data_IF_083801475376
#
_entry.id   IF_083801475376
#
_cell.length_a   1.000
_cell.length_b   1.000
_cell.length_c   1.000
_cell.angle_alpha   90.00
_cell.angle_beta   90.00
_cell.angle_gamma   90.00
#
_symmetry.space_group_name_H-M   'P 1'
#
loop_
_entity.id
_entity.type
_entity.pdbx_description
1 polymer ?
#
# COMPACT_ATOMS: atom_id res chain seq x y z
N UNK A 1 3.40 -8.24 2.27
CA UNK A 1 3.70 -6.70 1.53
C UNK A 1 4.08 -5.98 2.55
N UNK A 2 4.18 -5.06 3.25
CA UNK A 2 3.98 -4.13 3.54
C UNK A 2 3.57 -2.86 3.47
N UNK A 3 2.78 -2.04 4.24
CA UNK A 3 2.39 -0.83 3.96
C UNK A 3 3.60 0.16 4.53
N UNK A 4 3.85 1.10 3.63
CA UNK A 4 5.19 2.19 4.63
C UNK A 4 4.31 3.17 4.69
N UNK A 5 4.39 3.03 6.20
CA UNK A 5 3.72 4.41 7.30
C UNK A 5 4.50 5.34 6.79
N UNK A 6 3.73 6.16 5.94
CA UNK A 6 4.54 7.09 6.50
C UNK A 6 3.94 8.49 6.92
N UNK A 7 4.61 8.46 8.40
CA UNK A 7 4.57 9.41 9.83
C UNK A 7 3.54 10.37 9.46
N UNK A 8 2.12 10.11 9.48
CA UNK A 8 0.74 11.10 10.24
C UNK A 8 0.01 10.19 10.84
N UNK A 9 0.57 10.11 11.87
CA UNK A 9 -0.81 9.44 13.07
C UNK A 9 -1.61 10.93 13.45
N UNK A 10 -2.78 11.17 12.84
CA UNK A 10 -3.34 12.15 13.42
C UNK A 10 -4.67 12.28 14.39
N UNK A 11 -4.33 11.72 15.62
CA UNK A 11 -5.90 11.88 16.24
C UNK A 11 -6.44 13.55 16.73
N UNK A 12 -7.97 13.38 16.69
CA UNK A 12 -8.59 14.77 17.15
C UNK A 12 -9.57 13.93 17.68
N UNK A 13 -10.50 15.18 18.66
CA UNK A 13 -11.31 14.83 19.19
C UNK A 13 -12.77 15.92 18.18
N UNK A 14 -14.13 15.15 17.95
CA UNK A 14 -14.65 15.97 17.53
C UNK A 14 -16.04 16.13 18.49
N UNK A 15 -16.99 17.42 18.79
CA UNK A 15 -17.64 17.46 19.82
C UNK A 15 -19.15 17.72 18.83
N UNK A 16 -20.13 16.60 19.44
CA UNK A 16 -21.30 16.81 18.77
C UNK A 16 -22.27 17.22 19.84
N UNK A 17 -23.15 18.02 19.13
CA UNK A 17 -24.79 18.82 19.89
C UNK A 17 -25.19 17.88 20.49
N UNK A 18 -25.07 16.41 19.67
CA UNK A 18 -26.44 15.27 20.21
C UNK A 18 -25.42 14.24 20.38
N UNK A 19 -25.82 12.91 21.26
CA UNK A 19 -25.02 12.14 21.49
C UNK A 19 -25.65 11.07 20.49
N UNK A 20 -24.89 10.24 19.63
CA UNK A 20 -24.74 9.38 18.76
C UNK A 20 -24.94 10.15 17.46
N UNK A 21 -24.83 11.54 17.00
CA UNK A 21 -24.95 11.82 15.58
C UNK A 21 -23.80 11.91 14.89
N UNK A 22 -23.97 11.63 13.47
CA UNK A 22 -22.92 11.68 12.83
C UNK A 22 -22.75 12.92 12.17
N UNK A 23 -21.44 12.80 11.86
CA UNK A 23 -20.86 14.39 11.52
C UNK A 23 -19.80 14.06 10.22
N UNK A 24 -19.84 14.65 9.49
CA UNK A 24 -18.82 14.80 8.28
C UNK A 24 -17.44 15.30 8.89
N UNK A 25 -16.23 14.70 8.41
CA UNK A 25 -14.92 15.22 8.55
C UNK A 25 -14.01 15.39 7.34
N UNK A 26 -13.17 16.28 7.60
CA UNK A 26 -12.57 16.70 6.22
C UNK A 26 -11.05 17.29 6.76
N UNK A 27 -9.96 16.14 6.52
CA UNK A 27 -8.78 16.48 6.99
C UNK A 27 -7.97 16.83 5.70
N UNK A 28 -7.16 17.73 6.17
CA UNK A 28 -6.22 18.51 4.54
C UNK A 28 -4.63 18.07 5.66
N UNK A 29 -4.20 17.13 4.42
CA UNK A 29 -2.41 16.70 4.55
C UNK A 29 -1.44 18.55 4.25
N UNK A 30 -0.57 17.61 4.32
CA UNK A 30 0.64 18.51 4.59
C UNK A 30 0.69 19.09 2.72
N UNK A 31 0.67 17.81 2.07
CA UNK A 31 1.03 17.63 1.00
C UNK A 31 0.38 17.17 -0.06
N UNK A 32 0.44 16.69 -1.33
CA UNK A 32 -0.27 15.47 -1.99
C UNK A 32 0.54 14.26 -2.21
N UNK A 33 -0.35 13.08 -1.62
CA UNK A 33 -0.16 11.84 -2.15
C UNK A 33 -0.45 11.09 -3.02
N UNK A 34 -0.41 10.29 -3.41
CA UNK A 34 -0.73 9.04 -4.62
C UNK A 34 -1.16 8.13 -3.92
N UNK A 35 -2.28 7.75 -4.38
CA UNK A 35 -2.94 6.59 -3.78
C UNK A 35 -3.31 6.29 -2.31
N UNK A 36 -3.73 7.73 -1.78
CA UNK A 36 -3.94 7.44 -0.55
C UNK A 36 -4.76 6.66 0.08
N UNK A 37 -4.78 5.75 1.44
CA UNK A 37 -5.60 5.57 1.95
C UNK A 37 -6.05 5.85 3.66
N UNK A 38 -6.89 5.94 3.69
CA UNK A 38 -7.38 6.16 5.39
C UNK A 38 -7.40 5.05 6.23
N UNK A 39 -6.53 4.85 7.57
CA UNK A 39 -6.73 3.92 8.37
C UNK A 39 -7.05 4.40 9.77
N UNK A 40 -8.04 4.06 10.33
CA UNK A 40 -8.48 3.88 11.58
C UNK A 40 -7.32 3.32 12.58
N UNK A 41 -7.11 3.66 14.10
CA UNK A 41 -6.22 2.96 14.91
C UNK A 41 -7.04 2.69 16.42
N UNK A 42 -7.30 1.67 16.49
CA UNK A 42 -8.00 1.12 17.69
C UNK A 42 -7.08 1.31 18.89
N UNK A 43 -7.18 2.15 19.69
CA UNK A 43 -6.25 2.52 20.99
C UNK A 43 -6.34 0.89 21.85
N UNK A 44 -7.46 0.60 21.82
CA UNK A 44 -7.75 -0.25 23.16
C UNK A 44 -7.14 -2.05 22.56
N UNK A 45 -7.52 -1.82 21.30
CA UNK A 45 -6.89 -3.17 20.50
C UNK A 45 -5.32 -3.02 19.88
N UNK A 46 -4.62 -1.51 19.88
CA UNK A 46 -3.75 -1.94 18.87
C UNK A 46 -3.62 -1.75 17.21
N UNK A 47 -4.50 -2.34 16.57
CA UNK A 47 -5.26 -2.25 15.85
C UNK A 47 -5.30 -1.51 14.35
N UNK A 48 -5.01 -1.33 12.86
CA UNK A 48 -5.64 -1.02 12.64
C UNK A 48 -7.01 -1.16 11.63
N UNK A 49 -8.09 -0.58 11.17
CA UNK A 49 -8.71 -1.07 10.17
C UNK A 49 -8.96 -0.13 9.47
N UNK A 50 -9.49 -0.47 7.95
CA UNK A 50 -10.16 0.40 6.98
C UNK A 50 -11.22 1.10 7.71
N UNK A 51 -11.10 2.81 7.09
CA UNK A 51 -12.33 3.54 7.26
C UNK A 51 -12.91 3.55 5.74
N UNK A 52 -14.32 2.86 5.94
CA UNK A 52 -15.23 2.62 4.69
C UNK A 52 -15.78 3.72 4.66
N UNK A 53 -15.59 4.31 3.50
CA UNK A 53 -16.68 5.41 2.65
C UNK A 53 -15.81 6.62 2.48
N UNK A 54 -14.53 6.29 3.57
CA UNK A 54 -13.32 7.68 2.84
C UNK A 54 -13.47 7.83 1.33
N UNK A 55 -13.95 9.73 1.62
CA UNK A 55 -13.22 9.62 -0.38
C UNK A 55 -12.15 10.29 -0.34
N UNK A 56 -11.36 10.73 -1.27
CA UNK A 56 -9.90 11.42 -1.63
C UNK A 56 -10.03 12.57 -2.39
N UNK A 57 -9.56 13.56 -2.18
CA UNK A 57 -9.34 14.45 -3.48
C UNK A 57 -8.51 15.22 -3.23
N UNK A 58 -8.10 16.38 -4.04
CA UNK A 58 -6.70 17.13 -3.75
C UNK A 58 -7.17 18.86 -3.30
N UNK A 59 -6.79 19.38 -2.99
CA UNK A 59 -6.69 21.36 -2.73
C UNK A 59 -5.60 22.06 -2.17
N UNK A 60 -5.71 23.58 -3.64
CA UNK A 60 -4.48 23.76 -3.52
C UNK A 60 -5.14 24.59 -2.28
N UNK A 61 -3.76 24.87 -1.68
CA UNK A 61 -3.66 26.32 -0.50
C UNK A 61 -2.34 26.43 -0.28
N UNK A 62 -2.27 28.13 -0.36
CA UNK A 62 -1.03 28.75 -0.24
C UNK A 62 -0.39 28.21 -2.08
N UNK A 63 -0.64 27.96 -2.72
CA UNK A 63 0.13 27.14 -4.11
C UNK A 63 0.67 26.19 -4.14
N UNK A 64 0.40 25.28 -2.74
CA UNK A 64 0.47 23.79 -2.55
C UNK A 64 -0.80 23.11 -3.09
N UNK A 65 -0.59 22.10 -3.95
CA UNK A 65 -1.57 20.73 -3.83
C UNK A 65 -1.47 20.02 -2.74
N UNK A 66 -2.29 19.86 -1.89
CA UNK A 66 -2.87 19.26 -0.93
C UNK A 66 -3.55 18.12 -0.87
N UNK A 67 -3.26 16.55 -0.22
CA UNK A 67 -4.27 15.59 -0.55
C UNK A 67 -5.35 16.25 0.50
N UNK A 68 -6.87 15.79 0.41
CA UNK A 68 -8.24 15.39 1.15
C UNK A 68 -8.44 14.28 1.42
N UNK A 69 -9.01 14.41 2.68
CA UNK A 69 -9.72 12.73 3.06
C UNK A 69 -10.94 12.96 3.82
N UNK A 70 -11.77 12.68 3.59
CA UNK A 70 -13.21 13.14 4.14
C UNK A 70 -13.99 11.90 3.98
N UNK A 71 -14.82 11.79 5.00
CA UNK A 71 -15.62 10.89 5.74
C UNK A 71 -16.21 10.87 7.05
N UNK A 72 -17.34 9.91 6.96
CA UNK A 72 -18.50 10.00 8.28
C UNK A 72 -17.76 9.77 9.25
N UNK A 73 -18.11 10.26 10.53
CA UNK A 73 -18.27 9.95 11.95
C UNK A 73 -19.08 9.68 12.64
N UNK A 74 -19.46 8.55 13.64
CA UNK A 74 -20.82 8.65 14.36
C UNK A 74 -20.17 8.06 16.20
N UNK A 75 -21.00 9.17 16.63
CA UNK A 75 -20.36 9.32 17.84
C UNK A 75 -20.90 7.85 18.94
N UNK A 76 -20.18 6.88 19.47
CA UNK A 76 -20.41 6.09 20.01
C UNK A 76 -20.32 5.03 18.53
N UNK A 77 -20.51 5.15 17.53
CA UNK A 77 -19.65 4.63 16.26
C UNK A 77 -18.30 3.21 16.27
N UNK A 78 -18.01 2.58 15.58
CA UNK A 78 -16.91 1.43 15.63
C UNK A 78 -15.82 2.86 15.14
N UNK A 79 -15.62 3.64 14.95
CA UNK A 79 -14.12 4.77 14.54
C UNK A 79 -14.44 5.81 16.16
N UNK A 80 -14.81 5.87 16.25
CA UNK A 80 -14.75 6.10 17.66
C UNK A 80 -14.18 5.61 19.14
N UNK A 81 -13.04 6.07 19.93
CA UNK A 81 -12.50 5.22 20.46
C UNK A 81 -12.44 4.67 22.20
N UNK A 82 -13.59 5.21 21.98
CA UNK A 82 -14.71 4.57 23.49
C UNK A 82 -15.91 4.19 23.17
N UNK A 83 -16.01 4.49 22.42
CA UNK A 83 -17.34 3.26 21.68
C UNK A 83 -18.76 3.95 22.38
N UNK A 84 -18.55 4.82 22.58
CA UNK A 84 -19.65 5.38 23.74
C UNK A 84 -20.59 6.43 22.90
N UNK A 85 -22.16 6.50 22.97
CA UNK A 85 -22.55 7.90 22.53
C UNK A 85 -22.45 8.58 23.51
N UNK A 86 -21.68 10.02 23.67
CA UNK A 86 -21.31 10.64 25.19
C UNK A 86 -21.53 12.07 24.72
N UNK A 87 -21.13 12.45 22.64
CA UNK A 87 -21.47 13.61 22.82
C UNK A 87 -19.86 13.98 22.14
N UNK A 88 -18.83 13.34 22.24
CA UNK A 88 -17.56 13.54 22.20
C UNK A 88 -16.33 12.20 21.19
N UNK A 89 -16.61 12.36 20.01
CA UNK A 89 -16.07 11.36 19.18
C UNK A 89 -14.48 11.41 19.29
N UNK A 90 -13.67 10.35 19.62
CA UNK A 90 -12.38 10.37 19.90
C UNK A 90 -11.57 9.40 18.50
N UNK A 91 -11.11 10.33 17.46
CA UNK A 91 -10.62 9.42 16.23
C UNK A 91 -9.31 9.62 15.71
N UNK A 92 -8.43 8.70 16.45
CA UNK A 92 -7.00 8.44 15.73
C UNK A 92 -6.86 7.89 14.55
N UNK A 93 -6.59 8.50 13.64
CA UNK A 93 -6.77 8.29 12.07
C UNK A 93 -4.98 8.12 11.20
N UNK A 94 -4.55 7.40 10.46
CA UNK A 94 -3.14 7.35 9.48
C UNK A 94 -3.79 7.80 7.97
N UNK A 95 -2.84 8.16 7.23
CA UNK A 95 -2.99 8.13 6.07
C UNK A 95 -1.98 7.00 5.50
N UNK A 96 -2.04 6.30 5.01
CA UNK A 96 -1.16 5.04 4.58
C UNK A 96 -1.26 5.02 2.72
N UNK A 97 -0.12 5.06 2.14
CA UNK A 97 0.01 4.78 1.06
C UNK A 97 0.06 3.33 0.40
N UNK A 98 -0.74 3.09 -0.70
CA UNK A 98 -1.07 1.51 -0.85
C UNK A 98 0.35 1.82 -1.74
N UNK A 99 0.30 -0.20 -1.24
CA UNK A 99 1.56 -1.11 -1.80
C UNK A 99 1.55 -0.92 -2.93
N UNK A 100 2.73 -0.44 -4.24
CA UNK A 100 2.80 -0.94 -5.77
C UNK A 100 2.50 -2.28 -5.69
N UNK A 101 2.06 -2.75 -6.24
CA UNK A 101 1.58 -4.31 -7.14
C UNK A 101 2.76 -4.77 -6.62
N UNK A 102 2.58 -5.92 -6.56
CA UNK A 102 4.49 -6.74 -6.68
C UNK A 102 4.59 -7.21 -8.44
N UNK A 103 5.88 -6.81 -8.45
CA UNK A 103 6.06 -7.25 -9.61
C UNK A 103 6.10 -8.87 -9.74
N UNK A 104 5.25 -9.75 -9.97
CA UNK A 104 5.08 -11.02 -9.78
C UNK A 104 5.91 -11.47 -11.39
N UNK A 105 6.07 -10.90 -12.16
CA UNK A 105 6.11 -10.61 -13.57
C UNK A 105 7.72 -11.79 -13.18
N UNK A 106 7.38 -13.15 -13.78
CA UNK A 106 7.76 -14.27 -14.60
C UNK A 106 8.43 -12.99 -15.85
N UNK A 107 9.39 -12.39 -16.00
CA UNK A 107 9.96 -11.68 -16.80
C UNK A 107 10.84 -10.58 -17.16
N UNK A 108 12.05 -11.83 -16.81
CA UNK A 108 13.08 -11.50 -17.53
C UNK A 108 14.18 -12.14 -18.03
N UNK A 109 13.89 -13.09 -19.15
CA UNK A 109 14.78 -13.82 -19.96
C UNK A 109 14.80 -12.75 -20.92
N UNK A 110 16.05 -11.53 -20.39
CA UNK A 110 16.54 -10.80 -21.70
C UNK A 110 17.50 -11.71 -21.96
N UNK A 111 17.10 -12.68 -23.77
CA UNK A 111 17.73 -13.04 -24.47
C UNK A 111 18.89 -12.67 -24.83
N UNK A 112 20.02 -12.18 -24.39
CA UNK A 112 21.35 -11.88 -24.89
C UNK A 112 21.91 -12.56 -26.18
N UNK A 113 22.39 -12.27 -27.07
CA UNK A 113 23.05 -13.65 -28.01
C UNK A 113 24.09 -14.24 -27.69
N UNK A 114 24.16 -14.35 -26.67
CA UNK A 114 25.39 -14.91 -26.04
C UNK A 114 25.47 -16.61 -24.79
N UNK A 115 24.20 -16.33 -24.57
CA UNK A 115 23.69 -17.47 -23.48
C UNK A 115 23.09 -19.16 -24.37
N UNK A 116 24.53 -19.29 -25.10
CA UNK A 116 24.66 -20.67 -25.28
C UNK A 116 25.04 -21.65 -24.09
N UNK A 117 24.66 -21.93 -22.83
CA UNK A 117 25.30 -22.81 -21.93
C UNK A 117 24.11 -22.86 -21.35
N UNK A 118 23.48 -24.35 -21.70
CA UNK A 118 22.89 -25.31 -20.71
C UNK A 118 22.40 -24.72 -19.17
N UNK A 119 21.01 -24.16 -19.52
CA UNK A 119 19.99 -24.34 -18.59
C UNK A 119 19.05 -25.19 -18.41
N UNK A 120 20.13 -26.10 -16.63
CA UNK A 120 19.97 -27.15 -16.12
C UNK A 120 18.59 -26.92 -14.98
N UNK A 121 17.56 -26.91 -15.41
CA UNK A 121 16.18 -27.23 -14.71
C UNK A 121 16.10 -28.48 -13.82
N UNK A 122 16.30 -28.10 -12.70
CA UNK A 122 15.84 -29.48 -12.45
C UNK A 122 14.76 -29.00 -11.49
N UNK A 123 13.69 -30.24 -12.15
CA UNK A 123 12.58 -30.66 -11.67
C UNK A 123 12.23 -32.09 -11.61
N UNK A 124 11.83 -32.54 -10.66
CA UNK A 124 11.67 -33.80 -10.14
C UNK A 124 11.48 -34.68 -11.20
N UNK A 125 12.71 -36.13 -10.92
CA UNK A 125 12.06 -37.15 -10.99
C UNK A 125 12.70 -37.65 -12.67
N UNK A 126 14.25 -37.76 -12.62
CA UNK A 126 14.76 -38.38 -14.17
C UNK A 126 15.70 -38.04 -15.00
N UNK A 127 17.56 -37.90 -14.47
CA UNK A 127 18.59 -37.39 -15.31
C UNK A 127 18.39 -38.49 -16.50
N UNK A 128 18.38 -37.62 -17.57
CA UNK A 128 18.71 -37.59 -18.59
C UNK A 128 19.97 -36.79 -19.31
N UNK A 129 21.06 -37.66 -19.23
CA UNK A 129 22.25 -37.13 -19.63
C UNK A 129 23.06 -37.75 -20.67
N UNK A 130 22.56 -36.61 -22.05
CA UNK A 130 23.24 -37.68 -23.51
C UNK A 130 24.07 -36.66 -23.71
N UNK A 131 25.50 -36.60 -23.61
CA UNK A 131 26.49 -35.50 -24.26
C UNK A 131 27.00 -35.83 -25.43
N UNK A 132 27.47 -34.56 -25.95
CA UNK A 132 28.34 -34.71 -27.19
C UNK A 132 28.26 -33.76 -28.14
N UNK A 133 29.61 -33.00 -28.57
CA UNK A 133 29.54 -32.25 -30.08
C UNK A 133 30.92 -31.35 -29.54
N UNK A 134 31.54 -32.41 -30.06
CA UNK A 134 33.03 -31.58 -29.81
C UNK A 134 33.07 -30.93 -31.37
N UNK A 135 33.80 -29.78 -31.74
CA UNK A 135 33.99 -29.19 -33.01
C UNK A 135 34.94 -28.38 -33.23
N UNK A 136 35.99 -29.47 -33.90
CA UNK A 136 37.05 -28.52 -34.63
C UNK A 136 37.67 -27.46 -34.88
N UNK A 137 38.56 -26.62 -34.16
CA UNK A 137 38.98 -25.14 -35.13
C UNK A 137 39.89 -26.04 -36.24
N UNK A 138 39.34 -25.13 -37.27
CA UNK A 138 40.22 -24.97 -38.66
C UNK A 138 41.08 -23.42 -38.54
N UNK A 139 42.06 -24.03 -38.52
CA UNK A 139 42.98 -22.82 -38.98
C UNK A 139 42.70 -22.39 -40.43
N UNK A 140 42.71 -21.53 -40.88
CA UNK A 140 43.08 -20.40 -42.41
C UNK A 140 44.37 -20.30 -42.21
N UNK A 141 45.59 -20.96 -42.99
CA UNK A 141 46.47 -20.07 -43.34
C UNK A 141 46.50 -18.83 -44.35
N UNK A 142 47.24 -17.91 -44.82
CA UNK A 142 47.61 -17.11 -44.99
C UNK A 142 46.99 -16.82 -46.48
#
# INVERSE_FOLDING_TARGET
>A
KGYSAQTNLTGFYVYCPTSGMTVTVTIIYDKQYSSPMLRYYNPITGSYSMVKGATYGTKTIGGITKTIATYDLTDGGSLDSDGLANGIIKDPVLLVLAPNAPVTGFGIYQKTPLDNLQYLGLIGSGMVLTALGIRRLYKNPA
#
